data_IF_023695770049
#
_entry.id   IF_023695770049
#
_cell.length_a   1.000
_cell.length_b   1.000
_cell.length_c   1.000
_cell.angle_alpha   90.00
_cell.angle_beta   90.00
_cell.angle_gamma   90.00
#
_symmetry.space_group_name_H-M   'P 1'
#
loop_
_entity.id
_entity.type
_entity.pdbx_description
1 polymer ?
#
# COMPACT_ATOMS: atom_id res chain seq x y z
N UNK A 1 -12.26 -47.49 20.54
CA UNK A 1 -12.67 -45.60 20.07
C UNK A 1 -13.29 -45.85 18.89
N UNK A 2 -14.40 -44.69 18.97
CA UNK A 2 -15.23 -44.68 17.77
C UNK A 2 -14.60 -44.55 16.01
N UNK A 3 -15.00 -45.14 15.25
CA UNK A 3 -14.39 -44.39 14.00
C UNK A 3 -15.49 -43.83 13.47
N UNK A 4 -14.91 -42.66 13.78
CA UNK A 4 -15.56 -41.58 12.89
C UNK A 4 -14.47 -41.31 11.50
N UNK A 5 -15.76 -41.36 10.32
CA UNK A 5 -14.70 -41.49 9.22
C UNK A 5 -14.52 -40.28 8.87
N UNK A 6 -13.43 -39.91 8.43
CA UNK A 6 -13.10 -38.45 8.59
C UNK A 6 -12.76 -37.32 9.48
N UNK A 7 -12.60 -37.84 10.46
CA UNK A 7 -12.41 -36.91 11.89
C UNK A 7 -11.43 -35.72 11.17
N UNK A 8 -10.25 -36.06 10.97
CA UNK A 8 -9.19 -35.26 10.94
C UNK A 8 -9.56 -33.95 9.77
N UNK A 9 -10.51 -34.16 8.43
CA UNK A 9 -10.84 -33.51 7.53
C UNK A 9 -11.90 -32.61 8.33
N UNK A 10 -13.11 -33.12 9.27
CA UNK A 10 -13.72 -32.69 10.52
C UNK A 10 -13.18 -31.35 10.88
N UNK A 11 -12.19 -31.73 11.60
CA UNK A 11 -11.26 -31.37 12.69
C UNK A 11 -10.99 -29.60 12.08
N UNK A 12 -10.01 -29.91 10.64
CA UNK A 12 -9.49 -29.09 9.77
C UNK A 12 -10.65 -27.98 9.58
N UNK A 13 -11.67 -28.56 9.00
CA UNK A 13 -12.79 -27.69 8.15
C UNK A 13 -13.25 -26.84 9.67
N UNK A 14 -13.31 -26.74 10.72
CA UNK A 14 -14.38 -26.72 11.91
C UNK A 14 -12.89 -25.73 12.18
N UNK A 15 -11.69 -25.68 12.75
CA UNK A 15 -10.99 -24.79 12.66
C UNK A 15 -10.65 -23.56 11.48
N UNK A 16 -10.81 -24.11 10.42
CA UNK A 16 -11.11 -23.12 9.45
C UNK A 16 -11.50 -22.16 9.65
N UNK A 17 -13.08 -22.55 9.93
CA UNK A 17 -14.09 -21.95 9.90
C UNK A 17 -14.37 -20.95 11.20
N UNK A 18 -13.96 -20.90 12.33
CA UNK A 18 -12.96 -20.37 13.39
C UNK A 18 -12.06 -19.02 13.27
N UNK A 19 -10.97 -19.88 12.63
CA UNK A 19 -10.26 -18.88 12.45
C UNK A 19 -10.19 -17.72 11.15
N UNK A 20 -11.02 -18.60 10.23
CA UNK A 20 -11.42 -17.27 8.59
C UNK A 20 -12.46 -16.15 9.07
N UNK A 21 -12.90 -15.96 10.24
CA UNK A 21 -13.61 -14.77 10.42
C UNK A 21 -12.40 -13.53 10.74
N UNK A 22 -11.94 -14.38 12.02
CA UNK A 22 -10.77 -13.59 12.51
C UNK A 22 -9.75 -12.72 11.25
N UNK A 23 -9.25 -13.99 10.55
CA UNK A 23 -8.44 -13.37 9.87
C UNK A 23 -8.95 -12.17 8.65
N UNK A 24 -10.07 -12.72 8.32
CA UNK A 24 -10.99 -11.59 7.39
C UNK A 24 -11.24 -10.08 8.57
N UNK A 25 -11.60 -9.80 9.51
CA UNK A 25 -11.98 -8.73 10.64
C UNK A 25 -10.32 -7.88 10.40
N UNK A 26 -9.12 -8.79 10.28
CA UNK A 26 -7.65 -8.07 10.50
C UNK A 26 -7.22 -7.73 9.09
N UNK A 27 -8.01 -8.60 7.88
CA UNK A 27 -7.29 -8.17 6.48
C UNK A 27 -8.25 -6.99 5.98
N UNK A 28 -9.33 -6.97 6.15
CA UNK A 28 -10.17 -6.17 5.69
C UNK A 28 -9.69 -4.82 5.60
N UNK A 29 -9.60 -4.63 7.02
CA UNK A 29 -9.27 -2.94 7.25
C UNK A 29 -7.97 -2.06 6.77
N UNK A 30 -6.95 -3.23 6.47
CA UNK A 30 -5.66 -3.04 5.94
C UNK A 30 -5.51 -2.99 4.25
N UNK A 31 -6.69 -3.78 3.85
CA UNK A 31 -6.71 -3.59 2.05
C UNK A 31 -7.27 -1.80 2.03
N UNK A 32 -8.58 -1.95 2.46
CA UNK A 32 -9.42 -0.46 2.49
C UNK A 32 -8.31 0.35 2.78
N UNK A 33 -7.36 0.26 3.68
CA UNK A 33 -6.25 1.30 3.83
C UNK A 33 -5.43 1.67 2.40
N UNK A 34 -5.10 0.62 1.89
CA UNK A 34 -4.61 0.59 1.10
C UNK A 34 -4.77 1.17 -0.33
N UNK A 35 -5.96 1.17 -0.60
CA UNK A 35 -7.07 1.34 -1.87
C UNK A 35 -7.23 3.15 -1.61
N UNK A 36 -7.29 3.13 0.15
CA UNK A 36 -7.16 5.30 0.03
C UNK A 36 -6.08 5.45 -0.35
N UNK A 37 -4.95 4.94 0.27
CA UNK A 37 -3.22 5.62 -0.08
C UNK A 37 -3.31 5.71 -1.43
N UNK A 38 -3.67 4.38 -2.36
CA UNK A 38 -3.94 4.82 -3.69
C UNK A 38 -4.35 5.78 -4.24
N UNK A 39 -5.88 5.91 -3.56
CA UNK A 39 -6.74 6.76 -4.49
C UNK A 39 -6.43 7.91 -4.25
N UNK A 40 -5.66 8.61 -2.83
CA UNK A 40 -5.15 9.72 -1.97
C UNK A 40 -3.93 9.89 -3.44
N UNK A 41 -3.23 9.11 -3.66
CA UNK A 41 -1.56 9.07 -4.43
C UNK A 41 -1.98 9.45 -6.01
N UNK A 42 -2.87 8.48 -6.43
CA UNK A 42 -3.27 8.69 -7.17
C UNK A 42 -3.99 10.15 -8.28
N UNK A 43 -4.57 10.43 -7.01
CA UNK A 43 -5.61 11.74 -7.72
C UNK A 43 -4.84 13.34 -7.40
N UNK A 44 -3.80 13.15 -6.16
CA UNK A 44 -2.92 14.35 -6.09
C UNK A 44 -2.32 14.77 -6.88
N UNK A 45 -2.68 15.97 -7.39
CA UNK A 45 -2.16 17.10 -8.13
C UNK A 45 -0.75 17.43 -7.83
N UNK A 46 -1.31 18.43 -6.38
CA UNK A 46 -0.12 18.62 -5.47
C UNK A 46 0.82 18.23 -5.28
N UNK A 47 1.21 16.88 -4.91
CA UNK A 47 2.27 15.96 -5.11
C UNK A 47 2.99 16.18 -6.55
N UNK A 48 2.55 16.06 -7.34
CA UNK A 48 3.12 15.35 -8.75
C UNK A 48 3.59 17.48 -9.39
N UNK A 49 3.19 18.07 -8.91
CA UNK A 49 3.58 19.83 -8.41
C UNK A 49 5.19 19.43 -7.85
N UNK A 50 4.92 19.20 -6.50
CA UNK A 50 5.92 19.08 -6.08
C UNK A 50 7.17 18.01 -6.58
N UNK A 51 6.75 17.21 -7.13
CA UNK A 51 7.54 16.57 -7.68
C UNK A 51 8.16 16.87 -9.12
N UNK A 52 7.67 18.12 -9.92
CA UNK A 52 8.12 19.01 -10.40
C UNK A 52 9.08 20.21 -10.55
N UNK A 53 8.85 20.78 -9.39
CA UNK A 53 9.53 21.47 -8.74
C UNK A 53 11.21 20.14 -8.50
N UNK A 54 11.06 19.42 -8.17
CA UNK A 54 11.93 18.43 -7.94
C UNK A 54 12.86 18.01 -8.93
N UNK A 55 12.28 18.07 -9.89
CA UNK A 55 12.85 17.71 -11.74
C UNK A 55 13.73 19.15 -11.60
N UNK A 56 13.12 20.33 -11.67
CA UNK A 56 13.11 21.34 -11.88
C UNK A 56 14.82 21.68 -11.40
N UNK A 57 15.08 21.72 -10.05
CA UNK A 57 15.74 21.92 -9.17
C UNK A 57 17.29 20.71 -9.59
N UNK A 58 17.18 19.58 -9.67
CA UNK A 58 17.75 18.49 -9.71
C UNK A 58 18.41 18.06 -11.03
N UNK A 59 17.33 19.11 -12.07
CA UNK A 59 18.18 19.35 -13.52
C UNK A 59 19.10 20.14 -13.54
N UNK A 60 18.59 21.79 -12.99
CA UNK A 60 19.80 22.95 -12.91
C UNK A 60 20.89 22.13 -12.18
N UNK A 61 20.51 21.81 -10.91
CA UNK A 61 21.50 21.06 -10.08
C UNK A 61 23.01 20.12 -10.93
N UNK A 62 22.10 19.16 -11.89
CA UNK A 62 23.15 18.25 -12.83
C UNK A 62 23.60 18.95 -13.63
N UNK A 63 23.10 20.00 -14.56
CA UNK A 63 23.53 20.45 -15.74
C UNK A 63 24.52 21.04 -15.60
N UNK A 64 24.74 21.78 -14.17
CA UNK A 64 25.78 22.32 -13.80
C UNK A 64 27.24 21.26 -13.32
N UNK A 65 26.94 20.02 -13.10
CA UNK A 65 27.40 18.87 -13.05
C UNK A 65 27.91 18.45 -14.15
N UNK A 66 27.50 18.95 -15.40
CA UNK A 66 27.81 18.24 -16.88
C UNK A 66 26.98 17.17 -17.15
N UNK A 67 26.22 17.16 -16.55
CA UNK A 67 25.06 15.84 -16.95
C UNK A 67 23.31 16.50 -17.92
N UNK A 68 23.00 15.27 -18.46
CA UNK A 68 22.11 15.88 -19.40
C UNK A 68 20.70 16.05 -18.91
N UNK A 69 19.98 16.88 -19.50
CA UNK A 69 19.00 17.27 -18.49
C UNK A 69 17.53 16.46 -18.40
N UNK A 70 17.05 15.28 -17.62
CA UNK A 70 16.02 14.24 -17.12
C UNK A 70 14.86 14.61 -17.79
N UNK A 71 13.94 13.76 -17.81
CA UNK A 71 12.50 13.80 -17.97
C UNK A 71 11.93 13.12 -17.41
N UNK A 72 12.82 13.11 -15.50
CA UNK A 72 11.46 12.10 -14.78
C UNK A 72 12.85 11.74 -13.67
N UNK A 73 12.34 11.41 -13.24
CA UNK A 73 12.96 10.37 -11.71
C UNK A 73 12.34 9.41 -11.49
N UNK A 74 13.00 8.14 -10.28
CA UNK A 74 12.46 7.48 -9.91
C UNK A 74 11.73 7.83 -8.30
N UNK A 75 10.75 7.17 -7.51
CA UNK A 75 10.86 8.05 -6.61
C UNK A 75 11.40 7.64 -5.09
N UNK A 76 12.14 6.15 -5.80
CA UNK A 76 13.45 6.02 -4.62
C UNK A 76 14.23 7.22 -4.39
N UNK A 77 14.42 8.07 -5.28
CA UNK A 77 14.86 9.47 -5.50
C UNK A 77 14.92 10.32 -4.35
N UNK A 78 13.47 10.10 -3.63
CA UNK A 78 12.96 11.12 -2.60
C UNK A 78 13.90 10.71 -1.08
N UNK A 79 13.63 9.44 -1.47
CA UNK A 79 14.51 8.67 -0.09
C UNK A 79 15.88 9.34 0.36
N UNK A 80 16.57 10.10 -0.91
CA UNK A 80 17.76 10.73 -0.70
C UNK A 80 18.41 12.13 -0.65
N UNK A 81 16.94 12.92 -0.31
CA UNK A 81 16.88 14.49 -0.44
C UNK A 81 17.48 14.81 0.56
N UNK A 82 16.75 14.53 2.08
CA UNK A 82 17.20 14.74 3.24
C UNK A 82 18.95 14.27 3.32
N UNK A 83 19.57 14.07 2.36
CA UNK A 83 20.80 13.23 2.74
C UNK A 83 21.44 14.42 1.91
N UNK A 84 21.17 14.81 1.12
CA UNK A 84 22.18 15.73 0.18
C UNK A 84 21.73 16.95 0.35
N UNK A 85 23.62 17.65 1.06
CA UNK A 85 23.48 18.80 1.76
C UNK A 85 23.82 19.75 0.92
N UNK A 86 23.74 20.89 1.01
CA UNK A 86 24.34 21.95 0.41
C UNK A 86 25.53 21.95 0.93
N UNK A 87 26.54 23.97 0.83
CA UNK A 87 27.55 24.05 1.87
C UNK A 87 27.58 24.53 3.20
N UNK A 88 26.50 24.47 3.26
CA UNK A 88 25.69 24.48 5.18
C UNK A 88 25.55 23.18 5.33
N UNK A 89 25.78 22.41 6.32
CA UNK A 89 25.78 21.14 6.48
C UNK A 89 23.76 20.94 7.13
N UNK A 90 23.41 22.12 7.77
CA UNK A 90 21.96 21.87 7.98
C UNK A 90 21.25 22.14 7.05
N UNK A 91 21.57 22.84 5.67
CA UNK A 91 21.04 22.71 5.16
C UNK A 91 20.97 21.34 3.60
N UNK A 92 19.74 21.26 3.14
CA UNK A 92 19.40 19.94 2.55
C UNK A 92 18.73 20.43 1.07
N UNK A 93 18.74 19.74 -0.02
CA UNK A 93 17.81 19.60 -0.63
C UNK A 93 16.29 19.97 -0.98
N UNK A 94 16.26 19.11 0.17
CA UNK A 94 14.54 19.17 0.83
C UNK A 94 14.23 20.56 0.95
N UNK A 95 15.44 21.44 1.75
CA UNK A 95 15.43 22.70 2.49
C UNK A 95 15.17 23.41 1.27
N UNK A 96 15.73 23.61 0.40
CA UNK A 96 16.16 24.09 -1.20
C UNK A 96 14.71 23.81 -1.79
N UNK A 97 13.72 22.87 -1.99
CA UNK A 97 12.75 22.66 -2.43
C UNK A 97 11.72 23.23 -1.60
N UNK A 98 11.76 23.02 -0.33
CA UNK A 98 10.42 24.00 0.53
C UNK A 98 11.14 25.48 -0.10
N UNK A 99 12.14 26.02 0.43
CA UNK A 99 12.59 27.53 -0.14
C UNK A 99 11.39 28.23 -1.56
N UNK A 100 12.11 26.80 -2.27
CA UNK A 100 11.16 27.26 -3.80
C UNK A 100 9.95 27.10 -4.00
N UNK A 101 9.35 26.56 -3.05
CA UNK A 101 8.05 26.30 -3.12
C UNK A 101 7.21 27.39 -1.64
N UNK A 102 8.32 27.77 -0.96
CA UNK A 102 7.11 28.96 -0.13
C UNK A 102 7.79 30.43 -1.04
N UNK A 103 8.69 30.39 -2.33
CA UNK A 103 8.88 31.51 -2.71
C UNK A 103 7.68 31.82 -3.98
N UNK A 104 7.14 30.78 -4.70
CA UNK A 104 6.54 30.62 -5.84
C UNK A 104 4.88 30.10 -5.23
N UNK A 105 4.90 29.58 -4.73
CA UNK A 105 3.40 29.33 -3.97
C UNK A 105 3.48 28.05 -2.98
N UNK A 106 3.34 29.18 -2.09
CA UNK A 106 3.31 28.57 -0.45
C UNK A 106 2.36 28.08 0.18
N UNK A 107 0.76 28.07 -0.69
CA UNK A 107 -0.18 26.89 -0.50
C UNK A 107 0.45 25.25 -0.66
N UNK A 108 1.23 25.03 -1.78
CA UNK A 108 1.54 24.12 -1.82
C UNK A 108 2.38 23.35 -0.83
N UNK A 109 3.24 23.94 0.09
CA UNK A 109 3.51 23.44 1.63
C UNK A 109 2.86 22.70 2.10
N UNK A 110 1.59 22.60 2.27
CA UNK A 110 0.47 21.84 2.83
C UNK A 110 -0.02 20.54 1.82
N UNK A 111 0.68 20.24 1.11
CA UNK A 111 0.23 19.18 0.01
C UNK A 111 0.58 17.47 0.99
N UNK A 112 1.53 17.87 2.09
CA UNK A 112 1.37 16.51 2.60
C UNK A 112 0.32 15.89 3.33
N UNK A 113 -1.04 16.95 3.49
CA UNK A 113 -2.30 17.15 4.05
C UNK A 113 -3.03 16.02 3.38
N UNK A 114 -3.06 16.71 1.87
CA UNK A 114 -3.62 15.70 0.88
C UNK A 114 -3.40 14.36 0.95
N UNK A 115 -2.38 13.43 1.52
CA UNK A 115 -1.19 12.33 1.34
C UNK A 115 -1.74 11.80 2.92
N UNK A 116 -2.99 12.21 3.55
CA UNK A 116 -2.47 11.91 5.15
C UNK A 116 -2.74 10.11 5.27
N UNK A 117 -3.39 9.30 4.26
CA UNK A 117 -3.37 7.56 4.39
C UNK A 117 -1.74 7.68 5.22
N UNK A 118 -0.95 8.10 4.45
CA UNK A 118 0.21 7.80 4.73
C UNK A 118 0.94 7.68 6.09
N UNK A 119 0.32 8.35 6.55
CA UNK A 119 0.66 8.46 8.59
C UNK A 119 0.91 7.17 8.88
N UNK A 120 0.68 5.94 8.60
CA UNK A 120 1.22 4.31 8.64
C UNK A 120 0.99 3.89 7.26
N UNK A 121 1.54 2.95 7.02
CA UNK A 121 1.97 2.18 6.22
C UNK A 121 1.62 0.77 6.50
N UNK A 122 0.92 0.08 6.65
CA UNK A 122 0.04 -1.26 6.83
C UNK A 122 1.20 -2.12 6.05
N UNK A 123 1.15 -3.06 6.43
CA UNK A 123 1.98 -4.76 5.69
C UNK A 123 2.07 -4.87 4.60
N UNK A 124 2.87 -6.12 4.26
CA UNK A 124 3.45 -6.60 3.16
C UNK A 124 2.24 -7.53 2.35
N UNK A 125 1.57 -6.88 1.24
CA UNK A 125 0.44 -6.90 0.30
C UNK A 125 0.43 -8.70 0.28
N UNK A 126 1.38 -9.42 -0.46
CA UNK A 126 1.33 -10.72 -0.92
C UNK A 126 0.78 -11.43 -0.05
N UNK A 127 1.14 -11.12 1.45
CA UNK A 127 0.89 -12.54 1.86
C UNK A 127 -0.61 -12.67 2.40
N UNK A 128 -1.52 -11.53 2.42
CA UNK A 128 -3.00 -10.63 2.71
C UNK A 128 -3.57 -11.46 1.69
N UNK A 129 -2.94 -10.94 0.41
CA UNK A 129 -3.63 -11.78 -0.81
C UNK A 129 -3.82 -13.21 -0.92
N UNK A 130 -2.74 -13.93 -0.52
CA UNK A 130 -2.46 -15.05 -0.56
C UNK A 130 -3.01 -15.92 0.40
N UNK A 131 -3.15 -15.46 1.61
CA UNK A 131 -4.07 -15.80 2.75
C UNK A 131 -5.64 -15.96 2.15
N UNK A 132 -5.74 -15.36 1.38
CA UNK A 132 -7.22 -14.88 1.16
C UNK A 132 -7.73 -16.06 0.31
N UNK A 133 -6.37 -16.45 -0.77
CA UNK A 133 -6.35 -17.52 -1.88
C UNK A 133 -6.46 -18.89 -0.72
N UNK A 134 -5.57 -19.06 0.32
CA UNK A 134 -5.73 -20.11 0.92
C UNK A 134 -6.91 -20.89 1.49
N UNK A 135 -7.67 -19.85 2.13
CA UNK A 135 -8.60 -19.88 2.61
C UNK A 135 -9.79 -20.56 1.32
N UNK A 136 -9.80 -19.83 0.30
CA UNK A 136 -11.12 -20.05 -0.75
C UNK A 136 -10.50 -21.22 -1.01
N UNK A 137 -9.56 -21.83 -1.02
CA UNK A 137 -8.77 -22.89 -1.90
C UNK A 137 -9.38 -24.50 -0.77
N UNK A 138 -8.86 -24.18 0.16
CA UNK A 138 -9.40 -25.17 1.83
C UNK A 138 -10.67 -25.63 1.61
N UNK A 139 -11.82 -24.03 2.02
CA UNK A 139 -13.26 -24.75 1.92
C UNK A 139 -13.99 -24.88 0.52
N UNK A 140 -13.31 -24.65 -0.59
CA UNK A 140 -13.79 -25.64 -2.50
C UNK A 140 -12.89 -26.91 -2.32
N UNK A 141 -12.08 -27.57 -1.38
CA UNK A 141 -11.86 -28.79 -1.39
C UNK A 141 -12.14 -29.62 -0.37
N UNK A 142 -13.39 -29.25 0.78
CA UNK A 142 -13.52 -30.18 1.63
C UNK A 142 -15.04 -30.09 1.79
N UNK A 143 -15.98 -29.48 0.91
CA UNK A 143 -16.98 -29.32 0.92
C UNK A 143 -17.65 -30.89 0.00
N UNK A 144 -16.48 -32.03 -0.56
CA UNK A 144 -16.57 -33.12 -1.69
C UNK A 144 -16.79 -33.85 -0.20
N UNK A 145 -16.94 -34.29 1.20
CA UNK A 145 -16.43 -34.97 1.90
C UNK A 145 -16.94 -35.06 3.59
N UNK A 146 -18.59 -35.02 4.09
CA UNK A 146 -19.48 -34.93 5.22
C UNK A 146 -20.80 -35.27 5.36
N UNK A 147 -20.82 -36.82 5.26
CA UNK A 147 -22.08 -37.11 5.34
C UNK A 147 -22.64 -37.45 7.41
N UNK A 148 -23.67 -36.01 7.50
CA UNK A 148 -24.61 -36.22 8.57
C UNK A 148 -25.86 -35.47 8.67
N UNK A 149 -26.62 -35.42 8.64
CA UNK A 149 -27.48 -34.85 8.25
C UNK A 149 -27.62 -32.96 8.82
N UNK A 150 -27.81 -33.10 10.23
CA UNK A 150 -27.74 -31.85 10.86
C UNK A 150 -26.84 -31.24 10.81
N UNK A 151 -25.56 -31.59 11.13
CA UNK A 151 -24.11 -31.18 11.00
C UNK A 151 -24.00 -30.71 9.70
N UNK A 152 -24.32 -31.47 8.72
CA UNK A 152 -24.35 -30.73 7.19
C UNK A 152 -24.99 -29.44 6.91
N UNK A 153 -26.26 -29.14 7.97
CA UNK A 153 -27.19 -27.72 7.80
C UNK A 153 -26.59 -26.71 7.99
N UNK A 154 -25.85 -26.63 9.38
CA UNK A 154 -25.25 -25.47 9.52
C UNK A 154 -24.02 -25.14 8.93
N UNK A 155 -23.51 -26.28 8.69
CA UNK A 155 -22.06 -26.09 8.26
C UNK A 155 -22.22 -25.42 6.87
N UNK A 156 -23.45 -26.00 5.82
CA UNK A 156 -23.79 -25.54 4.81
C UNK A 156 -23.76 -23.93 4.87
N UNK A 157 -24.66 -23.60 5.75
CA UNK A 157 -25.31 -22.16 5.72
C UNK A 157 -23.84 -21.49 6.40
N UNK A 158 -22.72 -21.85 7.16
CA UNK A 158 -21.44 -20.96 7.56
C UNK A 158 -20.89 -20.77 6.44
N UNK A 159 -20.81 -22.02 5.37
CA UNK A 159 -19.65 -22.04 4.24
C UNK A 159 -20.48 -21.22 2.97
N UNK A 160 -21.43 -21.46 3.19
CA UNK A 160 -22.31 -20.34 2.19
C UNK A 160 -22.03 -18.83 2.37
N UNK A 161 -22.16 -18.50 3.83
CA UNK A 161 -21.73 -17.10 4.21
C UNK A 161 -20.00 -17.05 4.14
N UNK A 162 -19.91 -17.81 4.46
CA UNK A 162 -17.99 -17.29 4.35
C UNK A 162 -17.43 -17.25 2.88
N UNK A 163 -18.29 -18.34 2.04
CA UNK A 163 -18.04 -17.58 0.34
C UNK A 163 -18.04 -16.28 -0.36
N UNK A 164 -19.57 -16.15 0.51
CA UNK A 164 -19.64 -15.12 0.04
C UNK A 164 -19.08 -13.70 0.25
N UNK A 165 -18.50 -13.66 1.48
CA UNK A 165 -17.82 -13.22 2.02
C UNK A 165 -16.44 -12.82 1.27
N UNK A 166 -15.84 -13.94 1.49
CA UNK A 166 -14.68 -14.48 0.64
C UNK A 166 -14.24 -13.47 -1.03
N UNK A 167 -15.35 -13.54 -1.47
CA UNK A 167 -15.23 -13.50 -3.08
C UNK A 167 -15.88 -11.86 -2.78
N UNK A 168 -16.47 -11.06 -2.00
CA UNK A 168 -16.54 -9.88 -1.18
C UNK A 168 -14.89 -9.38 -1.20
N UNK A 169 -13.97 -10.23 -0.48
CA UNK A 169 -12.55 -9.50 0.08
C UNK A 169 -12.09 -10.06 -1.34
N UNK A 170 -11.87 -10.74 -1.99
CA UNK A 170 -11.24 -10.76 -3.21
C UNK A 170 -11.75 -9.90 -4.10
N UNK A 171 -12.87 -9.32 -4.66
CA UNK A 171 -12.86 -8.53 -5.13
C UNK A 171 -12.25 -7.15 -5.01
N UNK A 172 -12.64 -7.27 -3.66
CA UNK A 172 -11.85 -5.63 -3.37
C UNK A 172 -10.38 -5.97 -3.53
N UNK A 173 -9.48 -6.86 -3.26
CA UNK A 173 -8.26 -7.15 -3.55
C UNK A 173 -7.71 -6.92 -4.63
N UNK A 174 -8.64 -7.46 -6.09
CA UNK A 174 -8.85 -7.05 -7.33
C UNK A 174 -8.20 -5.47 -7.15
N UNK A 175 -9.27 -4.95 -7.03
CA UNK A 175 -9.29 -3.63 -6.95
C UNK A 175 -7.99 -2.77 -6.85
N UNK A 176 -8.06 -3.09 -5.43
CA UNK A 176 -6.70 -2.51 -5.09
C UNK A 176 -5.02 -2.44 -6.36
N UNK A 177 -5.19 -3.75 -6.71
CA UNK A 177 -3.90 -4.70 -7.19
C UNK A 177 -4.48 -3.50 -8.79
N UNK A 178 -5.28 -3.36 -9.18
CA UNK A 178 -5.57 -2.39 -10.35
C UNK A 178 -5.17 -0.86 -10.04
N UNK A 179 -5.59 -0.18 -9.15
CA UNK A 179 -5.33 0.89 -8.59
C UNK A 179 -3.78 1.06 -8.24
N UNK A 180 -2.92 -0.34 -7.66
CA UNK A 180 -1.84 -0.13 -7.72
C UNK A 180 -0.78 -0.28 -8.89
N UNK A 181 -1.22 -1.20 -9.56
CA UNK A 181 -0.29 -0.81 -11.18
C UNK A 181 -1.08 0.10 -11.88
N UNK A 182 -1.84 1.02 -11.77
CA UNK A 182 -2.20 2.34 -12.11
C UNK A 182 -0.84 3.42 -11.69
N UNK A 183 -0.65 3.21 -10.01
CA UNK A 183 0.32 3.89 -9.39
C UNK A 183 1.97 3.33 -10.31
N UNK A 184 2.28 2.33 -10.64
CA UNK A 184 3.45 2.08 -10.82
C UNK A 184 3.47 2.45 -12.49
N UNK A 185 2.45 2.43 -13.02
CA UNK A 185 2.55 3.50 -14.95
C UNK A 185 2.57 4.40 -14.28
N UNK A 186 1.64 5.07 -13.73
CA UNK A 186 1.98 6.70 -13.27
C UNK A 186 3.27 7.14 -12.89
N UNK A 187 4.19 6.76 -12.10
CA UNK A 187 5.47 7.35 -11.73
C UNK A 187 6.46 6.42 -12.53
N UNK A 188 6.04 5.76 -13.25
CA UNK A 188 7.50 4.70 -14.13
C UNK A 188 8.21 4.16 -13.56
N UNK A 189 7.62 3.20 -12.50
CA UNK A 189 7.49 1.97 -11.45
C UNK A 189 8.18 0.95 -12.02
N UNK A 190 8.62 0.00 -11.47
CA UNK A 190 8.59 -1.15 -11.92
C UNK A 190 7.19 -1.96 -11.70
N UNK A 191 7.04 -2.94 -12.77
CA UNK A 191 5.43 -3.67 -12.09
C UNK A 191 5.90 -4.53 -11.42
N UNK A 192 6.76 -5.45 -10.87
CA UNK A 192 7.41 -5.78 -9.44
C UNK A 192 7.20 -5.31 -8.52
N UNK A 193 7.45 -3.87 -8.28
CA UNK A 193 7.89 -3.32 -6.92
C UNK A 193 6.67 -3.56 -6.22
N UNK A 194 7.77 -4.00 -4.94
CA UNK A 194 6.60 -3.95 -3.46
C UNK A 194 6.02 -2.63 -3.27
N UNK A 195 4.72 -2.76 -2.76
CA UNK A 195 3.68 -1.67 -2.53
C UNK A 195 4.24 -1.09 -0.68
N UNK A 196 4.71 -1.92 -0.05
CA UNK A 196 5.21 -1.42 0.89
C UNK A 196 6.58 -0.55 1.04
N UNK A 197 7.10 -0.99 0.29
CA UNK A 197 8.49 -0.30 -0.07
C UNK A 197 8.18 0.85 -0.95
N UNK A 198 7.38 0.73 -1.78
CA UNK A 198 6.94 2.11 -2.88
C UNK A 198 5.91 2.96 -1.74
N UNK A 199 4.93 2.56 -0.99
CA UNK A 199 4.42 3.56 -0.12
C UNK A 199 5.37 4.19 1.03
N UNK A 200 6.39 2.84 1.67
CA UNK A 200 7.35 3.41 2.95
C UNK A 200 8.21 4.72 2.23
N UNK A 201 8.92 4.91 0.92
CA UNK A 201 9.44 5.72 0.27
C UNK A 201 8.72 7.33 0.40
N UNK A 202 7.17 6.68 0.06
CA UNK A 202 6.27 8.05 -0.01
C UNK A 202 5.96 8.99 1.63
N UNK A 203 5.98 7.83 2.32
CA UNK A 203 5.62 7.91 3.81
C UNK A 203 6.74 8.55 4.30
N UNK A 204 8.11 8.51 4.09
CA UNK A 204 9.12 8.90 4.68
C UNK A 204 9.72 10.50 4.16
N UNK A 205 9.46 10.16 2.60
CA UNK A 205 9.57 11.80 2.17
C UNK A 205 8.32 12.67 2.63
N UNK A 206 7.19 12.54 2.93
CA UNK A 206 6.32 13.41 3.63
C UNK A 206 6.51 13.70 4.97
N UNK A 207 7.14 12.40 5.70
CA UNK A 207 7.83 12.88 7.01
C UNK A 207 9.17 13.87 7.12
N UNK A 208 9.90 13.65 6.29
CA UNK A 208 10.91 14.76 6.11
C UNK A 208 11.01 15.72 5.72
N UNK A 209 9.65 16.24 4.96
CA UNK A 209 9.21 17.41 3.91
C UNK A 209 8.94 18.16 5.44
N UNK A 210 7.84 17.49 6.25
CA UNK A 210 6.79 17.90 7.56
C UNK A 210 8.28 18.41 8.82
N UNK A 211 9.33 17.70 8.57
CA UNK A 211 10.48 17.83 9.44
C UNK A 211 10.96 19.53 9.26
N UNK A 212 11.23 19.03 7.51
CA UNK A 212 12.23 20.77 7.10
C UNK A 212 11.54 21.86 7.17
N UNK A 213 9.92 21.72 6.95
CA UNK A 213 9.34 22.75 6.83
C UNK A 213 9.03 23.06 9.11
N UNK A 214 8.87 22.59 9.46
CA UNK A 214 8.93 22.97 10.93
C UNK A 214 10.16 23.50 11.38
N UNK A 215 11.43 23.50 10.58
CA UNK A 215 12.60 24.04 11.37
C UNK A 215 12.77 25.15 10.48
N UNK A 216 11.97 25.84 9.23
CA UNK A 216 11.70 26.66 8.64
C UNK A 216 10.63 27.99 8.87
N UNK A 217 9.97 27.53 9.58
CA UNK A 217 8.76 28.54 10.09
C UNK A 217 9.12 29.04 11.81
#
# INVERSE_FOLDING_TARGET
MCNISYLSLQLDLLLTLRELPISMNDLQPLINQKIRMCKQLVNCRSFVTVLEYLLAIGNYLNENAGKEKAKGFRLLSLTKLSQLRGRDKNFTLLHALLEQIMLQEPGLATFTQDLAEFETVPGVLKNEVQKVIQYRKTIRKRNSGAHHPNFSKDLKMAIEKYNVHLEMLTKTCDEMKKLYSVILVKFGEPPDQDSQELFGMIYQFLHDFRRAHAETV
#
